data_IF_167105330766
#
_entry.id   IF_167105330766
#
_cell.length_a   1.000
_cell.length_b   1.000
_cell.length_c   1.000
_cell.angle_alpha   90.00
_cell.angle_beta   90.00
_cell.angle_gamma   90.00
#
_symmetry.space_group_name_H-M   'P 1'
#
loop_
_entity.id
_entity.type
_entity.pdbx_description
1 polymer ?
#
# COMPACT_ATOMS: atom_id res chain seq x y z
N UNK A 1 17.30 22.36 54.55
CA UNK A 1 16.69 22.20 53.04
C UNK A 1 17.72 22.13 52.20
N UNK A 2 17.31 21.95 51.16
CA UNK A 2 17.47 20.72 49.65
C UNK A 2 17.81 19.08 50.13
N UNK A 3 16.59 18.79 49.55
CA UNK A 3 17.00 17.41 49.08
C UNK A 3 16.90 17.42 47.53
N UNK A 4 17.42 17.99 47.24
CA UNK A 4 17.27 17.86 45.19
C UNK A 4 17.36 16.72 45.01
N UNK A 5 16.17 16.54 44.40
CA UNK A 5 16.04 14.83 43.71
C UNK A 5 16.18 15.45 42.16
N UNK A 6 16.65 14.36 41.87
CA UNK A 6 17.10 14.74 40.05
C UNK A 6 15.76 14.19 39.77
N UNK A 7 15.59 14.88 38.58
CA UNK A 7 14.58 14.55 38.27
C UNK A 7 14.63 13.66 36.67
N UNK A 8 14.85 12.88 36.40
CA UNK A 8 15.29 12.09 35.08
C UNK A 8 13.93 11.64 34.55
N UNK A 9 13.44 13.00 33.69
CA UNK A 9 12.15 12.58 32.23
C UNK A 9 12.85 12.54 31.33
N UNK A 10 12.87 11.47 30.47
CA UNK A 10 12.75 11.06 29.33
C UNK A 10 13.13 11.97 28.16
N UNK A 11 14.38 11.58 27.59
CA UNK A 11 14.71 10.95 26.24
C UNK A 11 13.55 11.38 25.40
N UNK A 12 13.83 12.92 24.54
CA UNK A 12 13.58 12.84 23.63
C UNK A 12 12.04 12.68 22.38
N UNK A 13 11.24 13.68 22.83
CA UNK A 13 10.12 13.87 22.05
C UNK A 13 10.62 14.65 21.17
N UNK A 14 11.95 14.76 20.26
CA UNK A 14 12.28 15.21 18.93
C UNK A 14 12.68 14.43 18.19
N UNK A 15 12.18 13.17 17.31
CA UNK A 15 12.66 12.35 16.36
C UNK A 15 11.50 11.90 15.11
N UNK A 16 10.97 12.37 14.13
CA UNK A 16 9.75 12.26 13.77
C UNK A 16 9.50 11.12 13.33
N UNK A 17 8.22 10.71 13.64
CA UNK A 17 7.00 10.04 12.64
C UNK A 17 7.05 10.51 11.50
N UNK A 18 8.62 10.68 10.80
CA UNK A 18 8.52 10.64 9.10
C UNK A 18 7.99 8.84 9.05
N UNK A 19 6.83 8.14 8.74
CA UNK A 19 6.72 6.79 8.65
C UNK A 19 6.05 7.51 7.53
N UNK A 20 7.40 7.27 6.28
CA UNK A 20 7.03 8.15 4.56
C UNK A 20 6.97 5.83 4.38
N UNK A 21 6.14 5.40 5.15
CA UNK A 21 5.95 4.26 4.97
C UNK A 21 4.70 3.60 3.76
N UNK A 22 4.63 3.75 2.07
CA UNK A 22 4.00 3.36 1.84
C UNK A 22 2.78 3.10 2.31
N UNK A 23 1.37 2.86 2.39
CA UNK A 23 0.28 2.18 3.47
C UNK A 23 0.49 0.74 2.44
N UNK A 24 1.05 -0.10 2.75
CA UNK A 24 0.94 -1.45 2.41
C UNK A 24 -0.67 -2.28 2.75
N UNK A 25 -1.19 -2.92 1.57
CA UNK A 25 -2.49 -3.50 1.81
C UNK A 25 -3.84 -3.03 0.37
N UNK A 26 -4.80 -3.18 0.90
CA UNK A 26 -5.94 -3.32 0.20
C UNK A 26 -6.89 -2.08 0.27
N UNK A 27 -6.93 -1.88 -0.09
CA UNK A 27 -8.15 -0.27 -0.29
C UNK A 27 -8.78 -0.38 -1.45
N UNK A 28 -10.21 0.18 -1.44
CA UNK A 28 -11.37 0.26 -2.44
C UNK A 28 -11.08 1.70 -2.90
N UNK A 29 -11.63 2.16 -4.28
CA UNK A 29 -11.42 3.69 -4.78
C UNK A 29 -12.50 3.24 -5.49
N UNK A 30 -13.72 3.56 -5.44
CA UNK A 30 -15.34 3.69 -6.06
C UNK A 30 -15.32 2.22 -6.00
N UNK A 31 -15.10 1.72 -7.79
CA UNK A 31 -15.10 0.22 -8.04
C UNK A 31 -14.12 -0.41 -8.17
N UNK A 32 -12.79 0.24 -8.05
CA UNK A 32 -11.52 -0.21 -8.26
C UNK A 32 -11.23 -0.62 -6.92
N UNK A 33 -10.31 -2.05 -6.85
CA UNK A 33 -9.73 -2.57 -5.86
C UNK A 33 -8.29 -2.41 -5.64
N UNK A 34 -7.21 -1.59 -5.22
CA UNK A 34 -5.76 -1.28 -5.24
C UNK A 34 -5.34 -1.75 -3.77
N UNK A 35 -4.18 -3.08 -4.69
CA UNK A 35 -3.28 -3.97 -3.59
C UNK A 35 -1.94 -3.63 -3.41
N UNK A 36 -1.54 -2.66 -2.56
CA UNK A 36 -0.18 -2.58 -2.76
C UNK A 36 0.93 -3.32 -1.89
N UNK A 37 1.87 -3.99 -2.59
CA UNK A 37 2.69 -5.01 -2.22
C UNK A 37 3.78 -4.18 -1.36
N UNK A 38 4.58 -4.23 -0.26
CA UNK A 38 5.76 -4.14 -0.36
C UNK A 38 6.79 -3.70 -0.58
N UNK A 39 6.86 -4.13 -1.83
CA UNK A 39 8.05 -3.48 -3.04
C UNK A 39 7.07 -1.97 -3.85
N UNK A 40 6.43 -1.91 -3.25
CA UNK A 40 5.89 -0.45 -4.00
C UNK A 40 5.15 -0.83 -5.53
N UNK A 41 4.74 -2.00 -5.75
CA UNK A 41 3.46 -2.36 -6.42
C UNK A 41 2.64 -2.44 -6.50
N UNK A 42 1.50 -1.94 -7.61
CA UNK A 42 0.03 -1.68 -7.17
C UNK A 42 -0.84 -3.08 -8.27
N UNK A 43 -1.40 -3.92 -7.59
CA UNK A 43 -2.36 -5.00 -8.54
C UNK A 43 -3.62 -3.68 -8.31
N UNK A 44 -4.38 -3.93 -9.69
CA UNK A 44 -5.33 -3.25 -9.78
C UNK A 44 -6.40 -3.86 -10.34
N UNK A 45 -7.44 -4.17 -9.82
CA UNK A 45 -8.34 -4.91 -9.77
C UNK A 45 -9.93 -3.99 -10.23
N UNK A 46 -10.07 -3.90 -11.88
CA UNK A 46 -10.69 -2.63 -12.06
C UNK A 46 -12.32 -3.32 -11.45
N UNK A 47 -13.75 -2.43 -12.13
CA UNK A 47 -15.25 -2.58 -11.82
C UNK A 47 -15.64 -3.91 -13.14
N UNK A 48 -14.99 -4.46 -13.80
CA UNK A 48 -14.92 -5.75 -14.53
C UNK A 48 -14.34 -6.93 -13.93
N UNK A 49 -13.54 -6.95 -12.68
CA UNK A 49 -12.71 -7.69 -12.29
C UNK A 49 -11.62 -7.82 -13.10
N UNK A 50 -11.16 -6.94 -13.71
CA UNK A 50 -9.68 -7.60 -14.71
C UNK A 50 -8.61 -6.79 -13.72
N UNK A 51 -7.26 -7.66 -13.79
CA UNK A 51 -6.41 -7.61 -13.50
C UNK A 51 -5.40 -6.40 -14.36
N UNK A 52 -4.57 -5.58 -13.59
CA UNK A 52 -2.96 -4.39 -14.22
C UNK A 52 -2.44 -4.53 -13.08
N UNK A 53 -1.25 -4.43 -13.18
CA UNK A 53 -0.01 -4.40 -12.12
C UNK A 53 0.16 -3.14 -12.68
N UNK A 54 0.59 -1.70 -11.47
CA UNK A 54 1.51 -0.70 -12.18
C UNK A 54 2.77 -0.69 -11.12
N UNK A 55 3.78 -0.86 -11.67
CA UNK A 55 4.98 -1.36 -10.92
C UNK A 55 5.53 -0.01 -10.33
N UNK A 56 6.36 -0.45 -9.39
CA UNK A 56 6.58 0.80 -8.27
C UNK A 56 7.23 1.59 -9.28
N UNK A 57 6.97 2.96 -9.13
CA UNK A 57 7.65 4.65 -9.69
C UNK A 57 7.07 4.39 -10.96
N UNK A 58 6.22 3.27 -12.00
CA UNK A 58 5.42 3.73 -12.89
C UNK A 58 4.45 4.21 -12.49
N UNK A 59 3.54 4.88 -14.06
CA UNK A 59 1.92 5.50 -13.93
C UNK A 59 1.43 4.39 -15.26
N UNK A 60 1.85 3.77 -15.44
CA UNK A 60 1.44 2.53 -16.45
C UNK A 60 1.19 1.00 -15.77
N UNK A 61 -0.47 1.06 -15.87
CA UNK A 61 -0.55 -0.07 -16.03
C UNK A 61 -0.56 -0.88 -16.86
N UNK A 62 0.14 -2.24 -16.27
CA UNK A 62 0.10 -3.59 -17.62
C UNK A 62 -0.66 -4.65 -16.99
N UNK A 63 -1.60 -4.98 -17.94
CA UNK A 63 -2.57 -6.33 -17.84
C UNK A 63 -2.39 -7.43 -17.67
N UNK A 64 -2.95 -8.13 -16.42
CA UNK A 64 -2.70 -9.38 -16.20
C UNK A 64 -2.72 -10.60 -17.00
N UNK A 65 -1.78 -11.21 -17.45
CA UNK A 65 -2.26 -12.35 -18.68
C UNK A 65 -2.25 -13.45 -18.64
N UNK A 66 -2.90 -14.41 -18.63
CA UNK A 66 -2.99 -16.23 -18.70
C UNK A 66 -1.79 -16.49 -19.20
N UNK A 67 -1.71 -17.70 -19.22
CA UNK A 67 -0.57 -18.66 -19.90
C UNK A 67 -0.78 -18.59 -21.48
N UNK A 68 -1.94 -18.13 -22.04
CA UNK A 68 -2.28 -17.97 -23.51
C UNK A 68 -2.78 -16.63 -24.06
N UNK A 69 -1.95 -15.55 -22.96
CA UNK A 69 -1.91 -14.46 -23.12
C UNK A 69 -3.27 -13.56 -22.96
N UNK A 70 -4.70 -14.07 -22.41
CA UNK A 70 -5.81 -13.54 -22.11
C UNK A 70 -5.76 -12.97 -20.88
N UNK A 71 -6.01 -11.69 -21.02
CA UNK A 71 -6.58 -10.36 -19.73
C UNK A 71 -7.09 -11.56 -18.55
N UNK A 72 -6.58 -11.29 -17.50
CA UNK A 72 -6.91 -12.51 -16.01
C UNK A 72 -8.04 -11.62 -15.77
N UNK A 73 -9.41 -11.75 -15.81
CA UNK A 73 -10.07 -11.00 -15.06
C UNK A 73 -10.86 -12.03 -14.03
N UNK A 74 -11.73 -11.86 -13.09
CA UNK A 74 -12.28 -12.25 -12.12
C UNK A 74 -13.49 -11.87 -12.40
N UNK A 75 -14.74 -12.93 -12.74
CA UNK A 75 -16.13 -12.85 -13.26
C UNK A 75 -16.72 -12.10 -11.97
N UNK A 76 -17.17 -11.29 -11.24
CA UNK A 76 -18.17 -10.66 -10.17
C UNK A 76 -18.99 -12.18 -10.60
N UNK A 77 -18.78 -12.93 -9.60
CA UNK A 77 -19.20 -14.16 -8.76
C UNK A 77 -21.03 -14.29 -9.21
N UNK A 78 -21.58 -14.66 -10.38
CA UNK A 78 -23.05 -15.03 -10.21
C UNK A 78 -23.67 -16.05 -9.44
#
# INVERSE_FOLDING_TARGET
>A
MRRTAILLIACGALAGCAASGTPTGIRQVGGTTLVEDAEGATLVIDENGCQSVVPEGSTVAEPVTDADGAPVCVPDGT
#
